data_IF_813752033870
#
_entry.id   IF_813752033870
#
_cell.length_a   1.000
_cell.length_b   1.000
_cell.length_c   1.000
_cell.angle_alpha   90.00
_cell.angle_beta   90.00
_cell.angle_gamma   90.00
#
_symmetry.space_group_name_H-M   'P 1'
#
loop_
_entity.id
_entity.type
_entity.pdbx_description
1 polymer ?
#
# COMPACT_ATOMS: atom_id res chain seq x y z
N UNK A 1 14.69 16.65 22.59
CA UNK A 1 15.32 15.54 22.27
C UNK A 1 14.41 14.73 21.30
N UNK A 2 15.01 14.31 20.13
CA UNK A 2 14.68 13.84 18.73
C UNK A 2 13.97 12.81 18.74
N UNK A 3 12.27 12.81 18.83
CA UNK A 3 11.54 11.90 18.43
C UNK A 3 12.08 10.80 17.19
N UNK A 4 13.28 9.90 17.35
CA UNK A 4 13.27 9.33 15.59
C UNK A 4 11.64 8.80 15.39
N UNK A 5 11.25 9.14 14.09
CA UNK A 5 9.99 8.76 13.11
C UNK A 5 10.47 6.99 13.20
N UNK A 6 10.18 5.96 14.37
CA UNK A 6 9.73 4.98 14.45
C UNK A 6 9.32 4.34 13.67
N UNK A 7 9.39 3.96 12.27
CA UNK A 7 7.85 3.57 11.71
C UNK A 7 7.49 2.32 12.21
N UNK A 8 6.11 2.00 12.84
CA UNK A 8 5.29 1.12 13.66
C UNK A 8 5.74 -0.57 12.86
N UNK A 9 5.84 -1.34 12.99
CA UNK A 9 5.64 -2.55 13.25
C UNK A 9 5.24 -3.34 12.11
N UNK A 10 3.30 -2.69 12.20
CA UNK A 10 2.17 -2.88 11.37
C UNK A 10 2.81 -2.03 9.69
N UNK A 11 3.22 -1.39 10.08
CA UNK A 11 3.13 -0.25 8.73
C UNK A 11 4.56 -1.15 7.55
N UNK A 12 5.74 -2.01 8.61
CA UNK A 12 6.55 -2.45 7.78
C UNK A 12 5.86 -3.75 7.71
N UNK A 13 5.25 -4.39 7.89
CA UNK A 13 3.99 -5.53 7.65
C UNK A 13 3.63 -5.27 6.39
N UNK A 14 2.74 -3.83 6.52
CA UNK A 14 2.15 -3.63 5.43
C UNK A 14 2.90 -3.36 4.21
N UNK A 15 4.12 -2.11 3.96
CA UNK A 15 4.57 -1.54 2.52
C UNK A 15 5.51 -2.27 2.38
N UNK A 16 5.98 -3.54 3.28
CA UNK A 16 7.43 -4.29 3.27
C UNK A 16 6.97 -6.19 2.35
N UNK A 17 6.42 -6.45 3.84
CA UNK A 17 6.51 -8.09 3.89
C UNK A 17 5.44 -8.35 2.79
N UNK A 18 4.23 -7.57 3.06
CA UNK A 18 2.76 -8.21 2.22
C UNK A 18 2.98 -7.69 0.96
N UNK A 19 3.30 -6.47 0.26
CA UNK A 19 3.71 -6.10 -0.24
C UNK A 19 4.66 -7.25 -1.36
N UNK A 20 5.96 -7.36 -0.70
CA UNK A 20 6.94 -7.69 -1.44
C UNK A 20 6.55 -9.76 -1.35
N UNK A 21 5.92 -10.04 -1.02
CA UNK A 21 5.15 -11.35 -1.07
C UNK A 21 4.02 -11.99 -1.81
N UNK A 22 2.90 -10.71 -2.02
CA UNK A 22 1.84 -10.67 -2.77
C UNK A 22 2.77 -10.22 -4.52
N UNK A 23 3.40 -9.45 -4.34
CA UNK A 23 4.18 -9.28 -5.67
C UNK A 23 5.29 -10.24 -6.38
N UNK A 24 5.79 -11.32 -5.90
CA UNK A 24 6.46 -12.50 -5.74
C UNK A 24 5.45 -13.49 -6.11
N UNK A 25 3.94 -13.81 -5.85
CA UNK A 25 3.24 -14.67 -6.76
C UNK A 25 1.87 -14.27 -5.97
N UNK A 26 1.38 -13.37 -6.94
CA UNK A 26 -0.45 -12.87 -6.44
C UNK A 26 -1.31 -13.76 -5.98
N UNK A 27 -1.38 -14.85 -7.31
CA UNK A 27 -2.61 -15.78 -7.04
C UNK A 27 -2.64 -16.45 -5.95
N UNK A 28 -0.77 -16.79 -5.69
CA UNK A 28 -1.08 -17.68 -4.48
C UNK A 28 -0.56 -17.31 -3.27
N UNK A 29 -0.56 -15.77 -3.04
CA UNK A 29 -0.58 -15.56 -1.96
C UNK A 29 -1.98 -15.00 -2.05
N UNK A 30 -2.55 -14.58 -2.71
CA UNK A 30 -4.27 -14.27 -2.18
C UNK A 30 -4.94 -15.90 -2.26
N UNK A 31 -4.77 -16.82 -2.08
CA UNK A 31 -5.21 -18.33 -1.67
C UNK A 31 -4.51 -18.44 -0.29
N UNK A 32 -3.54 -18.55 -0.25
CA UNK A 32 -3.07 -18.23 1.21
C UNK A 32 -3.65 -17.52 2.02
N UNK A 33 -4.20 -16.48 2.15
CA UNK A 33 -4.78 -15.52 2.69
C UNK A 33 -6.40 -15.82 2.49
N UNK A 34 -6.44 -16.89 2.03
CA UNK A 34 -7.98 -17.32 1.98
C UNK A 34 -7.74 -18.73 2.84
N UNK A 35 -7.17 -19.10 3.23
CA UNK A 35 -6.98 -20.94 3.48
C UNK A 35 -8.05 -20.97 5.45
N UNK A 36 -7.17 -19.59 6.06
CA UNK A 36 -7.76 -19.53 7.17
C UNK A 36 -7.65 -18.12 7.55
N UNK A 37 -9.34 -17.83 8.34
CA UNK A 37 -10.03 -16.74 8.59
C UNK A 37 -8.63 -16.04 9.10
N UNK A 38 -7.48 -16.34 10.10
CA UNK A 38 -6.57 -15.64 11.21
C UNK A 38 -4.89 -15.75 10.52
N UNK A 39 -5.44 -16.04 9.27
CA UNK A 39 -3.62 -16.60 8.17
C UNK A 39 -3.22 -14.68 8.61
N UNK A 40 -3.78 -13.98 8.13
CA UNK A 40 -3.11 -12.69 8.29
C UNK A 40 -2.70 -12.09 9.50
N UNK A 41 -3.34 -12.32 10.90
CA UNK A 41 -2.91 -12.32 11.89
C UNK A 41 -1.95 -13.22 12.31
N UNK A 42 -2.21 -14.65 12.07
CA UNK A 42 -0.65 -15.74 11.90
C UNK A 42 0.38 -14.77 11.62
N UNK A 43 0.08 -14.71 10.00
CA UNK A 43 1.60 -14.14 9.35
C UNK A 43 2.08 -12.74 10.12
N UNK A 44 1.53 -11.38 10.53
CA UNK A 44 2.03 -10.46 11.33
C UNK A 44 2.46 -10.94 12.68
N UNK A 45 1.79 -11.90 13.71
CA UNK A 45 2.74 -12.43 14.95
C UNK A 45 3.72 -13.13 14.21
N UNK A 46 4.04 -13.77 13.40
CA UNK A 46 5.25 -14.45 12.69
C UNK A 46 5.94 -13.36 12.38
N UNK A 47 5.68 -12.31 11.80
CA UNK A 47 6.39 -11.14 11.01
C UNK A 47 7.46 -10.52 12.64
N UNK A 48 6.35 -10.28 14.12
CA UNK A 48 6.82 -9.60 14.68
C UNK A 48 8.02 -10.10 15.41
N UNK A 49 7.45 -11.59 15.81
CA UNK A 49 8.73 -12.40 16.21
C UNK A 49 9.91 -12.88 15.87
N UNK A 50 9.91 -12.86 13.94
CA UNK A 50 10.90 -12.83 13.51
C UNK A 50 11.68 -11.69 13.71
N UNK A 51 11.13 -10.43 14.20
CA UNK A 51 11.82 -9.25 14.20
C UNK A 51 11.93 -8.62 15.90
N UNK A 52 11.75 -9.83 16.46
CA UNK A 52 12.13 -9.77 18.77
C UNK A 52 10.82 -8.58 18.87
N UNK A 53 9.54 -8.35 18.19
CA UNK A 53 8.88 -7.20 18.77
C UNK A 53 7.83 -8.06 19.04
N UNK A 54 6.91 -7.54 20.50
CA UNK A 54 5.68 -8.22 20.75
C UNK A 54 4.92 -7.71 19.66
N UNK A 55 3.59 -8.76 19.40
CA UNK A 55 2.60 -8.31 18.54
C UNK A 55 1.60 -7.50 19.76
N UNK A 56 1.16 -6.58 19.45
CA UNK A 56 0.15 -6.05 20.42
C UNK A 56 -1.76 -6.43 20.13
N UNK A 57 -2.11 -6.93 19.26
CA UNK A 57 -2.93 -6.96 18.48
C UNK A 57 -3.43 -8.76 19.07
N UNK A 58 -4.63 -8.65 18.89
CA UNK A 58 -5.62 -9.82 18.75
C UNK A 58 -6.01 -10.47 16.76
N UNK A 59 -6.23 -11.38 17.74
CA UNK A 59 -7.41 -12.08 15.68
C UNK A 59 -8.15 -11.44 15.16
N UNK A 60 -9.23 -11.30 16.19
CA UNK A 60 -10.40 -10.43 15.97
C UNK A 60 -9.84 -8.98 15.62
N UNK A 61 -9.17 -8.26 15.57
CA UNK A 61 -8.54 -6.78 15.22
C UNK A 61 -7.58 -6.87 13.53
N UNK A 62 -7.80 -8.19 12.89
CA UNK A 62 -7.36 -8.40 11.51
C UNK A 62 -8.72 -9.56 10.62
N UNK A 63 -9.02 -8.69 9.90
CA UNK A 63 -9.61 -9.71 8.91
C UNK A 63 -9.43 -9.41 7.29
N UNK A 64 -9.68 -10.71 6.31
CA UNK A 64 -9.63 -10.77 5.41
C UNK A 64 -10.95 -11.33 4.90
N UNK A 65 -11.66 -10.49 3.50
CA UNK A 65 -12.76 -11.09 2.85
C UNK A 65 -12.54 -10.43 1.57
N UNK A 66 -13.67 -11.22 0.71
CA UNK A 66 -13.46 -11.51 -1.22
C UNK A 66 -14.24 -10.01 -1.11
N UNK A 67 -13.86 -9.77 -2.47
CA UNK A 67 -14.35 -8.24 -3.18
C UNK A 67 -14.55 -8.81 -4.48
N UNK A 68 -15.94 -8.30 -4.58
CA UNK A 68 -16.10 -8.73 -6.22
C UNK A 68 -16.67 -7.64 -7.26
N UNK A 69 -15.85 -6.58 -7.61
CA UNK A 69 -16.73 -5.85 -8.87
C UNK A 69 -17.01 -6.01 -9.80
N UNK A 70 -18.25 -5.17 -10.11
CA UNK A 70 -19.03 -5.28 -11.61
C UNK A 70 -18.13 -5.44 -12.47
N UNK A 71 -17.08 -5.75 -12.65
CA UNK A 71 -16.16 -5.46 -14.35
C UNK A 71 -15.73 -7.40 -14.20
N UNK A 72 -16.41 -7.70 -13.32
CA UNK A 72 -15.63 -9.53 -12.95
C UNK A 72 -14.04 -9.25 -12.34
N UNK A 73 -13.16 -7.90 -11.77
CA UNK A 73 -12.40 -7.49 -11.31
C UNK A 73 -12.61 -8.38 -9.41
N UNK A 74 -12.12 -9.16 -8.95
CA UNK A 74 -11.88 -9.76 -7.87
C UNK A 74 -10.54 -9.83 -6.89
N UNK A 75 -10.73 -9.24 -5.71
CA UNK A 75 -9.91 -8.95 -4.66
C UNK A 75 -9.97 -9.97 -3.47
N UNK A 76 -9.28 -9.57 -2.35
CA UNK A 76 -9.05 -9.09 -1.19
C UNK A 76 -9.04 -8.30 -0.78
N UNK A 77 -10.10 -7.87 0.31
CA UNK A 77 -9.93 -6.47 1.24
C UNK A 77 -9.49 -7.09 2.99
N UNK A 78 -7.90 -6.58 2.94
CA UNK A 78 -7.67 -6.76 3.98
C UNK A 78 -7.71 -5.00 4.96
N UNK A 79 -8.39 -5.86 5.75
CA UNK A 79 -8.79 -4.65 7.38
C UNK A 79 -7.77 -5.03 8.57
N UNK A 80 -7.24 -3.72 8.83
CA UNK A 80 -6.55 -3.87 9.85
C UNK A 80 -6.92 -3.03 11.27
N UNK A 81 -5.67 -3.09 12.07
CA UNK A 81 -6.37 -2.35 13.54
C UNK A 81 -6.12 -1.22 13.21
N UNK A 82 -7.38 0.26 13.68
CA UNK A 82 -7.19 1.70 13.17
C UNK A 82 -5.76 2.12 14.15
N UNK A 83 -4.84 2.86 13.17
CA UNK A 83 -3.85 3.03 13.66
C UNK A 83 -3.94 4.44 14.55
N UNK A 84 -3.08 4.22 15.44
CA UNK A 84 -3.34 5.54 16.43
C UNK A 84 -2.80 6.07 16.21
N UNK A 85 -1.26 6.22 15.16
CA UNK A 85 -0.73 7.41 14.30
C UNK A 85 -0.48 7.56 12.80
N UNK A 86 -0.89 8.94 12.05
CA UNK A 86 -0.38 8.75 10.78
C UNK A 86 0.56 8.49 10.41
N UNK A 87 0.98 7.21 9.59
CA UNK A 87 0.85 7.23 8.62
C UNK A 87 0.52 5.42 7.71
N UNK A 88 -0.30 4.72 8.83
CA UNK A 88 -0.41 3.45 8.63
C UNK A 88 -1.62 2.88 7.57
N UNK A 89 -1.71 2.15 7.06
CA UNK A 89 -2.97 2.13 6.59
C UNK A 89 -3.86 1.41 7.44
N UNK A 90 -5.09 1.51 7.11
CA UNK A 90 -6.10 0.86 7.40
C UNK A 90 -6.65 -0.57 6.71
N UNK A 91 -6.79 -0.12 5.34
CA UNK A 91 -7.08 -1.20 4.64
C UNK A 91 -6.23 -1.57 3.70
N UNK A 92 -5.90 -2.82 2.92
CA UNK A 92 -5.13 -3.19 1.68
C UNK A 92 -5.85 -3.62 0.74
N UNK A 93 -6.47 -3.08 -0.48
CA UNK A 93 -6.63 -4.58 -1.44
C UNK A 93 -5.77 -5.24 -2.45
N UNK A 94 -6.33 -6.36 -2.63
CA UNK A 94 -4.90 -7.44 -3.68
C UNK A 94 -5.87 -7.90 -4.66
N UNK A 95 -5.69 -7.59 -5.90
CA UNK A 95 -6.47 -8.40 -6.74
C UNK A 95 -6.14 -9.69 -7.29
N UNK A 96 -6.70 -10.70 -7.55
CA UNK A 96 -6.69 -11.98 -8.45
C UNK A 96 -6.36 -11.04 -9.82
N UNK A 97 -4.88 -11.93 -10.12
CA UNK A 97 -3.92 -11.54 -11.35
C UNK A 97 -4.63 -12.71 -12.59
N UNK A 98 -5.78 -11.80 -13.09
CA UNK A 98 -5.45 -12.69 -14.73
C UNK A 98 -4.29 -12.76 -15.67
N UNK A 99 -4.18 -13.40 -16.40
CA UNK A 99 -2.63 -13.57 -17.26
C UNK A 99 -2.01 -12.43 -18.19
N UNK A 100 -2.79 -11.09 -18.05
CA UNK A 100 -2.93 -10.06 -19.04
C UNK A 100 -2.06 -8.94 -18.13
N UNK A 101 -2.56 -9.12 -16.59
CA UNK A 101 -3.00 -7.84 -15.83
C UNK A 101 -1.96 -7.59 -14.65
N UNK A 102 -1.34 -6.55 -14.42
CA UNK A 102 -0.40 -5.87 -13.55
C UNK A 102 -1.00 -6.20 -12.25
N UNK A 103 -0.10 -6.87 -10.94
CA UNK A 103 -0.82 -7.16 -10.21
C UNK A 103 -1.10 -5.55 -9.28
N UNK A 104 -2.39 -5.72 -8.85
CA UNK A 104 -3.10 -4.26 -8.33
C UNK A 104 -3.20 -4.59 -6.49
N UNK A 105 -1.78 -4.02 -6.23
CA UNK A 105 -1.87 -4.01 -4.33
C UNK A 105 -2.10 -2.25 -4.26
N UNK A 106 -2.88 -2.17 -3.37
CA UNK A 106 -3.52 -1.16 -3.18
C UNK A 106 -3.32 -0.87 -1.70
N UNK A 107 -2.62 0.31 -1.38
CA UNK A 107 -2.86 0.94 0.52
C UNK A 107 -3.75 1.89 0.41
N UNK A 108 -5.09 1.89 1.57
CA UNK A 108 -5.37 3.11 1.79
C UNK A 108 -5.06 3.61 3.30
N UNK A 109 -4.48 4.63 3.01
CA UNK A 109 -3.66 5.41 4.32
C UNK A 109 -4.89 6.60 4.83
N UNK A 110 -4.30 6.69 5.97
CA UNK A 110 -5.08 7.87 6.55
C UNK A 110 -3.93 9.17 6.56
N UNK A 111 -4.58 10.55 6.24
CA UNK A 111 -3.81 11.77 6.27
C UNK A 111 -3.69 12.23 7.76
N UNK A 112 -2.62 12.60 8.04
CA UNK A 112 -2.64 13.30 9.32
C UNK A 112 -3.26 14.68 9.38
N UNK A 113 -4.44 15.32 10.55
CA UNK A 113 -5.06 16.21 10.19
C UNK A 113 -6.16 16.50 9.27
N UNK A 114 -6.56 15.50 8.42
CA UNK A 114 -7.70 14.78 7.56
C UNK A 114 -8.51 13.56 8.04
N UNK A 115 -9.70 13.52 8.70
CA UNK A 115 -10.16 12.36 9.44
C UNK A 115 -10.44 11.26 8.78
N UNK A 116 -10.57 9.77 9.35
CA UNK A 116 -10.37 8.35 8.72
C UNK A 116 -11.68 8.79 7.17
N UNK A 117 -12.28 9.85 7.29
CA UNK A 117 -13.19 10.24 5.87
C UNK A 117 -12.38 10.87 4.99
N UNK A 118 -11.01 11.22 4.53
CA UNK A 118 -10.33 11.15 3.70
C UNK A 118 -9.34 10.66 3.41
N UNK A 119 -9.49 9.45 3.16
CA UNK A 119 -8.08 8.45 2.61
C UNK A 119 -7.64 8.62 1.30
N UNK A 120 -6.36 8.66 1.20
CA UNK A 120 -5.70 8.45 -0.26
C UNK A 120 -5.54 6.93 -0.51
N UNK A 121 -5.53 6.37 -1.56
CA UNK A 121 -5.22 5.48 -2.24
C UNK A 121 -3.60 5.40 -3.07
N UNK A 122 -3.49 4.52 -2.51
CA UNK A 122 -1.74 4.35 -3.25
C UNK A 122 -1.63 3.03 -3.60
N UNK A 123 -1.77 2.71 -5.26
CA UNK A 123 -1.39 1.78 -5.77
C UNK A 123 0.11 1.50 -5.99
N UNK A 124 0.76 0.40 -5.61
CA UNK A 124 1.85 -0.44 -5.68
C UNK A 124 2.33 -0.54 -7.11
N UNK A 125 4.02 -0.79 -7.18
CA UNK A 125 4.13 -1.64 -8.93
C UNK A 125 5.69 -1.90 -8.69
N UNK A 126 5.80 -3.02 -9.23
CA UNK A 126 7.50 -2.78 -9.30
C UNK A 126 7.46 -1.88 -10.94
N UNK A 127 8.53 -1.17 -10.12
CA UNK A 127 9.41 -0.15 -11.73
C UNK A 127 10.69 -0.66 -12.01
N UNK A 128 11.60 -0.23 -12.79
CA UNK A 128 12.76 -0.49 -13.56
C UNK A 128 13.68 -0.38 -12.22
N UNK A 129 13.71 0.47 -11.51
CA UNK A 129 14.76 0.73 -9.83
C UNK A 129 14.28 -0.28 -8.77
N UNK A 130 13.19 -1.27 -8.72
CA UNK A 130 12.57 -1.16 -7.30
C UNK A 130 11.31 -0.45 -7.81
N UNK A 131 10.34 -0.66 -6.53
CA UNK A 131 9.05 -0.58 -6.12
C UNK A 131 8.90 1.07 -6.20
N UNK A 132 7.82 0.76 -7.02
CA UNK A 132 7.24 2.64 -6.76
C UNK A 132 5.33 2.41 -6.16
N UNK A 133 5.32 3.93 -6.48
CA UNK A 133 3.74 3.88 -6.29
C UNK A 133 3.02 4.96 -7.04
N UNK A 134 1.97 5.06 -7.03
CA UNK A 134 1.44 6.52 -7.40
C UNK A 134 -0.12 6.03 -6.06
N UNK A 135 0.65 7.36 -5.96
CA UNK A 135 -0.30 7.82 -4.47
C UNK A 135 -1.11 8.84 -4.71
N UNK A 136 -1.88 9.69 -4.01
CA UNK A 136 -3.11 11.08 -4.04
C UNK A 136 -4.08 10.48 -4.55
N UNK A 137 -4.76 9.30 -5.19
CA UNK A 137 -5.60 8.95 -5.79
C UNK A 137 -6.99 8.83 -4.67
N UNK A 138 -7.54 10.00 -4.79
CA UNK A 138 -8.91 10.36 -3.82
C UNK A 138 -10.01 9.60 -4.57
N UNK A 139 -10.51 9.12 -3.66
CA UNK A 139 -11.73 7.75 -3.93
C UNK A 139 -13.06 8.42 -4.55
N UNK A 140 -13.35 8.16 -5.59
CA UNK A 140 -14.54 8.55 -5.94
C UNK A 140 -15.59 7.47 -6.41
N UNK A 141 -16.46 7.72 -4.78
CA UNK A 141 -17.28 6.83 -3.90
C UNK A 141 -17.02 6.07 -3.27
N UNK A 142 -17.35 4.42 -3.21
CA UNK A 142 -16.44 3.73 -2.29
C UNK A 142 -14.83 3.15 -2.51
N UNK A 143 -14.48 3.03 -1.67
CA UNK A 143 -12.45 2.53 -1.94
C UNK A 143 -12.64 1.39 -2.81
N UNK A 144 -13.35 0.52 -2.89
CA UNK A 144 -12.87 -0.78 -3.73
C UNK A 144 -13.39 -0.71 -5.30
N UNK A 145 -14.85 0.31 -5.29
CA UNK A 145 -15.02 0.35 -6.75
C UNK A 145 -13.90 1.41 -7.54
N UNK A 146 -13.19 2.43 -6.51
CA UNK A 146 -12.27 3.19 -6.71
C UNK A 146 -10.46 2.13 -7.84
N UNK A 147 -10.37 1.25 -6.44
CA UNK A 147 -9.64 0.30 -6.87
C UNK A 147 -9.23 -0.50 -8.07
N UNK A 148 -10.83 -1.31 -8.17
CA UNK A 148 -11.03 -1.85 -9.13
C UNK A 148 -11.21 -1.24 -10.73
N UNK A 149 -11.68 -0.24 -10.57
CA UNK A 149 -11.30 0.38 -12.47
C UNK A 149 -10.17 0.73 -12.56
N UNK A 150 -9.51 1.48 -10.88
CA UNK A 150 -7.80 1.56 -11.54
C UNK A 150 -7.10 -0.03 -11.85
N UNK A 151 -7.55 -0.95 -11.03
CA UNK A 151 -6.68 -2.07 -11.60
C UNK A 151 -7.55 -2.51 -13.06
N UNK A 152 -8.55 -2.33 -13.41
CA UNK A 152 -9.21 -2.71 -14.80
C UNK A 152 -8.26 -1.96 -15.65
N UNK A 153 -8.32 -0.43 -15.63
CA UNK A 153 -7.96 0.41 -16.46
C UNK A 153 -6.43 0.31 -16.51
N UNK A 154 -5.48 -0.03 -15.72
CA UNK A 154 -3.98 0.29 -16.12
C UNK A 154 -3.44 -0.24 -16.75
N UNK A 155 -2.28 0.11 -17.87
CA UNK A 155 -1.68 -0.24 -18.52
C UNK A 155 -0.79 0.20 -18.45
N UNK A 156 0.55 -0.83 -18.20
CA UNK A 156 1.92 -0.74 -17.82
C UNK A 156 2.70 -0.18 -18.27
N UNK A 157 2.80 -0.44 -19.76
CA UNK A 157 3.41 0.16 -21.12
C UNK A 157 3.23 1.53 -21.24
N UNK A 158 2.10 2.14 -21.26
CA UNK A 158 1.49 3.52 -20.88
C UNK A 158 1.92 4.38 -19.93
N UNK A 159 2.00 3.88 -18.42
CA UNK A 159 2.18 4.52 -17.40
C UNK A 159 3.94 4.41 -17.62
N UNK A 160 4.50 3.36 -17.72
CA UNK A 160 5.82 4.00 -17.96
C UNK A 160 6.45 4.75 -19.21
N UNK A 161 5.64 4.97 -20.20
CA UNK A 161 5.60 6.26 -21.10
C UNK A 161 5.32 7.15 -20.32
N UNK A 162 4.29 7.31 -19.42
CA UNK A 162 3.86 8.62 -18.95
C UNK A 162 5.09 8.91 -17.63
N UNK A 163 5.57 8.17 -17.16
CA UNK A 163 6.75 8.28 -16.25
C UNK A 163 7.88 8.78 -16.85
N UNK A 164 8.45 8.17 -17.94
CA UNK A 164 9.63 8.70 -18.65
C UNK A 164 9.84 9.97 -19.04
N UNK A 165 8.41 10.62 -20.03
CA UNK A 165 7.91 11.58 -20.29
C UNK A 165 7.68 12.56 -19.41
N UNK A 166 7.34 12.37 -18.21
CA UNK A 166 7.14 13.21 -16.52
C UNK A 166 8.49 13.61 -16.32
N UNK A 167 9.97 12.47 -16.14
CA UNK A 167 10.87 12.79 -16.02
C UNK A 167 11.93 13.24 -16.87
N UNK A 168 11.33 13.29 -17.97
CA UNK A 168 12.05 14.38 -19.22
C UNK A 168 11.41 15.78 -19.42
N UNK A 169 10.27 15.93 -18.51
CA UNK A 169 9.87 17.04 -18.26
C UNK A 169 9.99 17.77 -16.85
N UNK A 170 10.61 16.87 -15.68
CA UNK A 170 10.45 17.00 -14.39
C UNK A 170 11.74 17.94 -14.11
N UNK A 171 11.85 19.70 -13.96
CA UNK A 171 12.97 20.28 -13.08
C UNK A 171 13.81 19.60 -12.53
N UNK A 172 15.10 19.01 -12.91
CA UNK A 172 15.85 18.97 -11.84
C UNK A 172 15.72 20.07 -11.07
N UNK A 173 15.27 19.53 -9.67
CA UNK A 173 15.60 20.57 -8.54
C UNK A 173 17.09 20.36 -8.23
N UNK A 174 17.35 21.69 -8.61
CA UNK A 174 18.87 21.99 -7.89
C UNK A 174 18.67 21.62 -5.71
N UNK A 175 20.15 21.38 -5.45
CA UNK A 175 20.00 20.80 -3.94
C UNK A 175 19.76 21.69 -2.89
N UNK A 176 19.59 23.15 -3.76
CA UNK A 176 19.11 23.86 -2.67
C UNK A 176 17.70 23.59 -2.60
N UNK A 177 16.65 23.44 -3.62
CA UNK A 177 15.50 23.26 -4.06
C UNK A 177 14.86 21.93 -3.17
N UNK A 178 16.08 20.92 -3.03
CA UNK A 178 15.22 20.17 -2.34
C UNK A 178 15.59 20.03 -0.98
N UNK A 179 16.52 20.77 -0.78
CA UNK A 179 16.36 20.97 0.88
C UNK A 179 15.20 21.89 1.13
N UNK A 180 14.80 22.68 0.41
CA UNK A 180 13.80 23.23 1.18
C UNK A 180 12.32 22.71 0.94
N UNK A 181 12.46 22.05 0.30
CA UNK A 181 11.51 21.21 0.27
C UNK A 181 11.28 19.94 1.23
N UNK A 182 12.30 19.40 1.36
CA UNK A 182 12.66 18.55 2.52
C UNK A 182 12.71 19.10 3.97
N UNK A 183 12.72 20.22 4.50
CA UNK A 183 12.81 21.28 5.41
C UNK A 183 10.99 21.39 5.29
N UNK A 184 10.42 21.94 4.47
CA UNK A 184 8.62 22.02 4.58
C UNK A 184 8.40 20.98 4.59
N UNK A 185 8.52 19.55 4.81
CA UNK A 185 7.36 18.23 4.70
C UNK A 185 8.49 18.02 6.34
N UNK A 186 9.05 18.24 7.05
CA UNK A 186 9.48 17.51 8.13
C UNK A 186 10.73 16.77 8.37
N UNK A 187 11.76 16.70 7.14
CA UNK A 187 13.14 15.85 6.94
C UNK A 187 13.99 16.29 6.95
N UNK A 188 14.65 15.62 7.75
CA UNK A 188 16.13 15.96 7.86
C UNK A 188 16.96 15.23 7.09
N UNK A 189 17.69 16.34 6.40
CA UNK A 189 18.73 15.79 6.05
C UNK A 189 19.68 16.24 6.43
N UNK A 190 20.76 14.98 6.59
CA UNK A 190 22.20 14.91 7.54
C UNK A 190 23.08 15.58 6.62
#
# INVERSE_FOLDING_TARGET
>A
MMERNIVSALHRFEHRMLRSAYMDDPNRFNERMLTNEKELFLTYDEFCNHNGESNPYQPKDFSVSRMYGENGAEALMFTFPKPEAPTDCYRIYTFFVKSEKVPGFFTIEHVRGKGPDEPFICRWMMGQNGWTHIGGIEPEGDEFTTCARFYQSFDFEEFMKMVEAAKSTAKKMTPAEMKELFAAQGGCLT
#
